data_IF_211984013764
#
_entry.id   IF_211984013764
#
_cell.length_a   1.000
_cell.length_b   1.000
_cell.length_c   1.000
_cell.angle_alpha   90.00
_cell.angle_beta   90.00
_cell.angle_gamma   90.00
#
_symmetry.space_group_name_H-M   'P 1'
#
loop_
_entity.id
_entity.type
_entity.pdbx_description
1 polymer ?
#
# COMPACT_ATOMS: atom_id res chain seq x y z
N UNK A 1 7.14 4.22 -30.45
CA UNK A 1 5.86 4.02 -30.00
C UNK A 1 5.40 4.67 -29.20
N UNK A 2 4.50 5.30 -29.73
CA UNK A 2 3.39 6.69 -28.47
C UNK A 2 2.77 5.83 -27.50
N UNK A 3 2.97 5.97 -26.16
CA UNK A 3 2.03 5.25 -25.53
C UNK A 3 0.73 6.11 -25.22
N UNK A 4 -0.71 6.06 -25.57
CA UNK A 4 -1.26 6.77 -25.35
C UNK A 4 -1.80 7.48 -24.11
N UNK A 5 -2.37 8.67 -23.97
CA UNK A 5 -1.93 9.37 -22.86
C UNK A 5 -3.00 9.21 -21.34
N UNK A 6 -2.97 7.97 -21.25
CA UNK A 6 -3.80 7.28 -19.84
C UNK A 6 -2.47 6.52 -18.74
N UNK A 7 -1.88 6.60 -19.25
CA UNK A 7 -0.52 6.15 -17.99
C UNK A 7 -0.31 7.68 -17.45
N UNK A 8 -0.39 8.32 -17.89
CA UNK A 8 -0.17 10.02 -17.17
C UNK A 8 -1.46 10.46 -16.35
N UNK A 9 -2.82 9.85 -16.35
CA UNK A 9 -3.71 9.88 -15.76
C UNK A 9 -3.93 9.22 -14.41
N UNK A 10 -3.11 7.76 -14.58
CA UNK A 10 -2.43 7.21 -13.82
C UNK A 10 -2.34 7.87 -12.54
N UNK A 11 -0.79 8.38 -12.22
CA UNK A 11 -0.14 8.75 -11.30
C UNK A 11 -1.32 9.86 -10.62
N UNK A 12 -1.83 10.65 -11.34
CA UNK A 12 -2.88 11.50 -10.76
C UNK A 12 -4.21 10.61 -9.95
N UNK A 13 -4.85 9.57 -10.80
CA UNK A 13 -6.19 8.65 -10.00
C UNK A 13 -5.67 8.41 -8.98
N UNK A 14 -4.09 7.27 -8.86
CA UNK A 14 -3.66 7.36 -7.25
C UNK A 14 -3.88 8.27 -6.53
N UNK A 15 -3.22 9.46 -6.47
CA UNK A 15 -3.63 10.98 -5.40
C UNK A 15 -4.97 11.56 -6.10
N UNK A 16 -5.48 11.27 -6.73
CA UNK A 16 -7.16 11.79 -7.00
C UNK A 16 -8.08 10.67 -5.77
N UNK A 17 -8.06 9.43 -5.97
CA UNK A 17 -8.93 8.61 -5.24
C UNK A 17 -9.20 8.68 -3.67
N UNK A 18 -8.20 9.17 -3.50
CA UNK A 18 -7.86 9.36 -1.82
C UNK A 18 -9.36 10.60 -1.67
N UNK A 19 -10.02 11.63 -2.37
CA UNK A 19 -10.16 12.38 -2.01
C UNK A 19 -12.06 12.46 -1.98
N UNK A 20 -12.65 11.27 -2.23
CA UNK A 20 -14.19 11.58 -2.45
C UNK A 20 -14.90 10.06 -2.02
N UNK A 21 -14.52 9.63 -1.11
CA UNK A 21 -15.94 8.61 -0.01
C UNK A 21 -16.11 9.27 0.63
N UNK A 22 -18.05 9.26 0.68
CA UNK A 22 -18.65 9.72 1.60
C UNK A 22 -18.95 8.85 2.44
N UNK A 23 -19.08 9.09 4.23
CA UNK A 23 -19.03 8.04 5.56
C UNK A 23 -20.60 7.09 5.51
N UNK A 24 -20.65 5.94 5.06
CA UNK A 24 -21.86 4.91 5.32
C UNK A 24 -21.45 3.56 5.07
N UNK A 25 -20.85 2.98 6.28
CA UNK A 25 -21.10 1.87 6.80
C UNK A 25 -19.71 1.33 7.70
N UNK A 26 -20.02 1.42 8.94
CA UNK A 26 -18.83 1.14 10.01
C UNK A 26 -19.10 -0.38 10.36
N UNK A 27 -18.16 -1.20 9.28
CA UNK A 27 -18.15 -2.90 9.55
C UNK A 27 -16.75 -2.67 11.17
N UNK A 28 -17.24 -2.92 12.36
CA UNK A 28 -16.03 -3.00 13.61
C UNK A 28 -15.10 -4.39 13.19
N UNK A 29 -13.98 -3.57 13.07
CA UNK A 29 -13.09 -4.94 13.17
C UNK A 29 -12.70 -5.65 14.43
N UNK A 30 -12.45 -6.61 14.58
CA UNK A 30 -11.86 -7.41 15.49
C UNK A 30 -10.80 -7.00 16.12
N UNK A 31 -11.13 -6.42 17.43
CA UNK A 31 -10.20 -6.07 18.62
C UNK A 31 -8.41 -6.89 18.22
N UNK A 32 -7.59 -6.35 17.34
CA UNK A 32 -6.15 -7.83 17.64
C UNK A 32 -5.00 -7.05 19.31
N UNK A 33 -5.30 -8.33 20.06
CA UNK A 33 -4.54 -8.09 20.77
C UNK A 33 -2.64 -7.94 20.49
N UNK A 34 -2.69 -6.94 21.29
CA UNK A 34 -1.51 -5.86 21.18
C UNK A 34 -0.45 -7.17 21.31
N UNK A 35 0.28 -7.87 20.32
CA UNK A 35 1.67 -8.91 20.34
C UNK A 35 2.74 -7.58 20.38
N UNK A 36 3.40 -7.11 21.38
CA UNK A 36 4.19 -5.75 21.63
C UNK A 36 5.09 -6.20 20.46
N UNK A 37 5.91 -5.67 19.42
CA UNK A 37 6.38 -5.38 18.56
C UNK A 37 8.12 -5.56 19.23
N UNK A 38 8.98 -6.09 19.12
CA UNK A 38 10.07 -5.96 19.71
C UNK A 38 10.66 -5.28 18.74
N UNK A 39 10.76 -4.04 19.55
CA UNK A 39 11.74 -3.08 18.92
C UNK A 39 12.56 -3.53 17.51
N UNK A 40 12.89 -3.44 16.69
CA UNK A 40 13.91 -3.55 15.67
C UNK A 40 15.37 -2.61 16.66
N UNK A 41 16.58 -2.98 16.65
CA UNK A 41 17.64 -2.61 17.17
C UNK A 41 17.66 -1.51 16.31
N UNK A 42 17.28 -0.51 16.81
CA UNK A 42 17.86 1.29 16.19
C UNK A 42 19.31 1.20 15.98
N UNK A 43 19.34 1.58 14.80
CA UNK A 43 19.95 1.65 13.72
C UNK A 43 21.46 2.44 14.01
N UNK A 44 20.93 3.45 15.14
CA UNK A 44 22.21 4.15 15.60
C UNK A 44 22.48 3.94 16.67
N UNK A 45 24.39 4.02 16.53
CA UNK A 45 25.51 3.61 17.11
C UNK A 45 25.09 4.80 18.67
N UNK A 46 25.67 4.34 19.48
CA UNK A 46 25.35 5.31 20.86
C UNK A 46 25.83 6.67 20.83
N UNK A 47 26.60 7.04 19.90
CA UNK A 47 27.22 8.41 19.85
C UNK A 47 26.61 9.23 18.87
N UNK A 48 25.79 9.05 18.12
CA UNK A 48 24.97 9.95 16.76
C UNK A 48 23.71 10.13 17.37
N UNK A 49 23.32 11.94 17.50
CA UNK A 49 22.73 12.64 17.62
C UNK A 49 21.88 12.73 16.16
N UNK A 50 20.95 11.79 16.07
CA UNK A 50 19.75 11.85 15.33
C UNK A 50 19.12 13.19 14.71
N UNK A 51 19.14 14.55 15.40
CA UNK A 51 19.07 15.59 15.31
C UNK A 51 19.87 16.27 14.47
N UNK A 52 21.50 15.81 14.76
CA UNK A 52 22.25 16.53 13.59
C UNK A 52 22.38 15.91 12.44
N UNK A 53 22.45 14.30 12.35
CA UNK A 53 22.33 14.07 11.57
C UNK A 53 21.64 14.07 10.22
N UNK A 54 19.85 14.64 10.73
CA UNK A 54 19.12 14.99 9.73
C UNK A 54 19.27 16.54 9.55
N UNK A 55 19.77 17.33 9.89
CA UNK A 55 20.03 18.55 9.44
C UNK A 55 21.25 18.74 8.67
N UNK A 56 22.13 17.16 8.61
CA UNK A 56 23.45 17.45 7.60
C UNK A 56 22.48 16.88 6.51
N UNK A 57 21.63 16.17 6.48
CA UNK A 57 21.04 15.28 5.55
C UNK A 57 20.30 16.49 4.37
N UNK A 58 19.55 17.45 5.43
CA UNK A 58 18.61 18.63 4.53
C UNK A 58 19.40 19.27 3.86
N UNK A 59 20.77 19.49 4.64
CA UNK A 59 21.78 21.11 4.11
C UNK A 59 22.10 20.27 2.89
N UNK A 60 22.60 19.20 3.03
CA UNK A 60 23.15 18.68 2.05
C UNK A 60 22.09 18.42 0.39
N UNK A 61 20.84 17.83 0.66
CA UNK A 61 20.01 17.04 -0.14
C UNK A 61 19.32 18.59 -0.48
N UNK A 62 19.41 20.08 -0.10
CA UNK A 62 18.84 21.41 -0.27
C UNK A 62 19.91 21.86 -1.11
N UNK A 63 20.91 21.52 -0.95
CA UNK A 63 21.95 22.09 -1.83
C UNK A 63 22.29 21.67 -3.11
N UNK A 64 21.58 20.02 -3.03
CA UNK A 64 21.23 19.51 -4.73
C UNK A 64 20.23 20.14 -4.87
N UNK A 65 19.34 20.55 -4.50
CA UNK A 65 17.99 21.18 -5.23
C UNK A 65 16.70 20.04 -4.87
N UNK A 66 16.68 19.42 -3.66
CA UNK A 66 15.52 18.43 -3.51
C UNK A 66 14.69 19.20 -2.44
N UNK A 67 13.47 19.13 -2.40
CA UNK A 67 12.45 20.31 -1.36
C UNK A 67 12.28 19.13 -0.16
N UNK A 68 11.43 20.17 0.55
CA UNK A 68 11.76 19.34 2.03
C UNK A 68 10.63 17.86 2.42
N UNK A 69 10.14 17.53 1.29
CA UNK A 69 9.08 15.92 0.43
C UNK A 69 9.98 15.08 0.70
N UNK A 70 10.79 15.25 -0.58
CA UNK A 70 11.67 14.56 -1.35
C UNK A 70 12.66 14.94 0.13
N UNK A 71 13.27 15.30 0.80
CA UNK A 71 14.11 15.26 1.68
C UNK A 71 13.38 14.64 2.91
N UNK A 72 12.61 14.28 3.31
CA UNK A 72 11.80 13.85 4.43
C UNK A 72 11.45 12.18 3.84
N UNK A 73 11.18 11.71 2.53
CA UNK A 73 10.41 10.76 1.69
C UNK A 73 12.57 9.70 2.00
N UNK A 74 13.75 10.42 1.47
CA UNK A 74 14.54 9.94 2.14
C UNK A 74 15.26 9.62 2.93
N UNK A 75 15.05 10.31 4.16
CA UNK A 75 15.43 10.30 5.85
C UNK A 75 14.47 8.59 5.89
N UNK A 76 13.24 8.85 5.59
CA UNK A 76 12.61 8.42 6.46
C UNK A 76 13.08 6.30 5.30
N UNK A 77 13.27 6.76 4.48
CA UNK A 77 13.62 5.37 3.94
C UNK A 77 15.21 4.85 4.17
N UNK A 78 16.22 5.51 4.13
CA UNK A 78 17.53 5.79 4.98
C UNK A 78 18.08 6.02 6.25
N UNK A 79 17.54 6.81 6.61
CA UNK A 79 17.85 7.36 7.91
C UNK A 79 19.20 7.45 8.24
N UNK A 80 20.02 7.09 9.21
CA UNK A 80 21.51 7.94 9.29
C UNK A 80 22.10 7.73 8.18
N UNK A 81 22.15 6.48 7.51
CA UNK A 81 22.59 5.81 6.20
C UNK A 81 22.91 6.56 4.65
N UNK A 82 21.62 7.57 5.07
CA UNK A 82 21.72 8.45 3.63
C UNK A 82 22.98 9.75 3.78
N UNK A 83 23.57 10.26 5.02
CA UNK A 83 24.54 11.24 4.79
C UNK A 83 25.62 10.31 4.39
N UNK A 84 26.20 9.56 5.40
CA UNK A 84 27.29 8.78 4.82
C UNK A 84 27.33 8.17 3.44
N UNK A 85 26.04 7.78 2.94
CA UNK A 85 26.36 7.10 1.40
C UNK A 85 26.46 8.54 0.27
N UNK A 86 25.24 9.71 0.91
CA UNK A 86 25.95 11.19 0.15
C UNK A 86 27.21 11.68 0.10
N UNK A 87 27.75 11.42 1.19
CA UNK A 87 29.47 11.77 1.31
C UNK A 87 30.43 10.57 0.63
N UNK A 88 29.85 9.21 0.67
CA UNK A 88 30.78 8.64 -0.08
C UNK A 88 30.28 8.36 -1.84
N UNK A 89 29.98 9.30 -2.01
CA UNK A 89 29.02 9.33 -3.13
C UNK A 89 28.27 8.07 -3.46
N UNK A 90 28.02 7.41 -2.36
CA UNK A 90 27.34 5.81 -3.39
C UNK A 90 25.75 6.37 -3.87
N UNK A 91 25.07 7.72 -3.66
CA UNK A 91 24.01 7.83 -3.67
C UNK A 91 24.44 9.00 -5.03
N UNK A 92 24.40 8.05 -6.33
CA UNK A 92 24.02 8.98 -7.54
C UNK A 92 22.58 9.68 -7.62
N UNK A 93 22.69 11.00 -8.38
CA UNK A 93 20.91 11.44 -8.77
C UNK A 93 20.21 10.24 -9.47
N UNK A 94 20.59 9.46 -10.34
CA UNK A 94 19.15 8.39 -10.01
C UNK A 94 18.76 7.49 -9.65
N UNK A 95 19.93 6.98 -8.35
CA UNK A 95 19.24 6.67 -7.05
C UNK A 95 18.39 7.11 -6.51
N UNK A 96 18.54 8.46 -6.35
CA UNK A 96 17.84 9.44 -5.32
C UNK A 96 16.39 8.77 -6.18
N UNK A 97 16.63 9.45 -7.90
CA UNK A 97 15.16 9.46 -8.22
C UNK A 97 13.87 7.87 -8.03
N UNK A 98 15.13 6.98 -8.25
CA UNK A 98 14.19 5.88 -7.72
C UNK A 98 14.13 5.90 -6.22
N UNK A 99 14.60 5.92 -5.49
CA UNK A 99 14.26 6.41 -3.50
C UNK A 99 13.00 7.12 -3.61
N UNK A 100 12.92 8.29 -4.54
CA UNK A 100 11.76 8.80 -4.18
C UNK A 100 10.45 8.67 -4.94
N UNK A 101 10.44 7.34 -5.82
CA UNK A 101 9.17 7.03 -5.87
C UNK A 101 8.43 5.89 -5.21
N UNK A 102 6.83 5.99 -4.83
CA UNK A 102 6.35 5.19 -3.88
C UNK A 102 6.06 3.96 -3.67
N UNK A 103 7.19 3.40 -5.23
CA UNK A 103 6.83 2.31 -5.01
C UNK A 103 8.17 0.94 -5.51
N UNK A 104 8.91 2.23 -4.84
CA UNK A 104 10.36 1.82 -4.71
C UNK A 104 11.11 1.57 -3.51
N UNK A 105 11.33 0.55 -2.92
CA UNK A 105 11.86 0.33 -1.53
C UNK A 105 13.61 0.07 -1.87
N UNK A 106 14.56 0.46 -1.02
CA UNK A 106 15.67 0.61 -1.22
C UNK A 106 16.24 -0.75 -1.52
N UNK A 107 15.88 -1.89 -0.89
CA UNK A 107 15.94 -3.16 -1.61
C UNK A 107 16.10 -3.48 -2.98
N UNK A 108 15.25 -2.66 -3.03
CA UNK A 108 14.46 -3.04 -5.18
C UNK A 108 15.37 -2.19 -5.88
N UNK A 109 16.06 -1.34 -5.28
CA UNK A 109 17.10 -0.01 -6.03
C UNK A 109 18.27 -0.47 -7.03
N UNK A 110 18.80 -2.10 -6.26
CA UNK A 110 19.71 -2.48 -7.43
C UNK A 110 19.46 -3.27 -8.94
N UNK A 111 17.73 -3.94 -8.51
CA UNK A 111 17.32 -4.39 -9.49
C UNK A 111 16.49 -3.50 -10.42
N UNK A 112 16.23 -2.25 -10.01
CA UNK A 112 15.90 -0.99 -10.68
C UNK A 112 16.80 -0.75 -11.94
N UNK A 113 18.34 -0.47 -10.98
CA UNK A 113 19.39 0.33 -11.74
C UNK A 113 19.93 -1.11 -12.42
N UNK A 114 19.53 -2.26 -12.45
CA UNK A 114 20.00 -3.00 -13.60
C UNK A 114 19.00 -3.50 -14.73
N UNK A 115 17.71 -3.41 -14.79
CA UNK A 115 16.89 -3.26 -15.48
C UNK A 115 16.75 -2.21 -16.40
N UNK A 116 16.76 -0.92 -15.77
CA UNK A 116 17.07 0.45 -16.55
C UNK A 116 17.83 0.21 -17.72
N UNK A 117 19.17 -0.31 -17.33
CA UNK A 117 20.35 -0.94 -18.32
C UNK A 117 19.91 -1.75 -19.66
N UNK A 118 19.20 -2.52 -18.99
CA UNK A 118 18.55 -3.14 -20.73
C UNK A 118 17.36 -2.80 -21.05
N UNK A 119 17.16 -2.28 -20.55
CA UNK A 119 15.36 -1.57 -20.96
C UNK A 119 15.68 0.29 -20.89
N UNK A 120 16.38 0.64 -21.86
CA UNK A 120 16.38 2.17 -21.62
C UNK A 120 15.38 3.20 -21.99
N UNK A 121 14.62 2.96 -22.67
CA UNK A 121 13.08 3.35 -23.25
C UNK A 121 12.16 3.70 -21.96
N UNK A 122 12.36 2.77 -21.22
CA UNK A 122 11.70 2.66 -19.69
C UNK A 122 11.49 4.41 -18.70
N UNK A 123 10.67 4.59 -18.35
CA UNK A 123 11.02 5.84 -17.41
C UNK A 123 11.38 5.06 -15.93
N UNK A 124 11.97 5.56 -14.91
CA UNK A 124 12.22 5.06 -13.70
C UNK A 124 10.89 4.58 -12.77
N UNK A 125 9.82 4.96 -13.20
CA UNK A 125 8.28 4.60 -12.93
C UNK A 125 7.81 2.92 -13.52
N UNK A 126 8.06 3.10 -14.76
CA UNK A 126 7.87 2.25 -15.13
C UNK A 126 8.96 0.78 -14.83
N UNK A 127 10.26 1.04 -14.64
CA UNK A 127 11.55 0.31 -14.44
C UNK A 127 10.79 -0.31 -13.14
N UNK A 128 10.32 0.47 -11.87
CA UNK A 128 10.18 0.21 -10.11
C UNK A 128 8.57 -0.46 -10.63
N UNK A 129 7.44 -0.52 -11.64
CA UNK A 129 7.01 -0.77 -11.44
C UNK A 129 6.69 -2.26 -12.14
N UNK A 130 7.55 -3.00 -13.28
CA UNK A 130 8.40 -3.48 -13.81
C UNK A 130 9.11 -4.67 -13.64
N UNK A 131 9.56 -3.82 -12.77
CA UNK A 131 10.62 -4.93 -11.14
C UNK A 131 10.04 -4.98 -10.20
N UNK A 132 9.04 -4.42 -9.66
CA UNK A 132 8.34 -5.02 -8.82
C UNK A 132 7.16 -5.99 -9.37
N UNK A 133 6.56 -5.95 -10.43
CA UNK A 133 5.43 -7.37 -10.88
C UNK A 133 6.94 -8.43 -11.04
N UNK A 134 8.21 -8.31 -10.91
CA UNK A 134 9.19 -9.22 -11.04
C UNK A 134 9.70 -9.49 -12.97
N UNK A 135 9.56 -8.38 -13.34
CA UNK A 135 9.60 -8.67 -15.41
C UNK A 135 11.48 -8.54 -15.82
N UNK A 136 12.09 -8.18 -14.81
CA UNK A 136 13.92 -7.88 -14.95
C UNK A 136 13.93 -9.32 -14.50
N UNK A 137 13.06 -10.26 -13.74
CA UNK A 137 13.34 -12.24 -14.35
C UNK A 137 12.57 -13.22 -14.89
N UNK A 138 12.81 -14.01 -15.11
CA UNK A 138 12.47 -14.95 -15.53
C UNK A 138 11.41 -15.93 -14.84
N UNK A 139 9.94 -16.03 -15.71
CA UNK A 139 9.10 -16.34 -14.48
C UNK A 139 9.10 -17.90 -14.17
N UNK A 140 8.55 -17.80 -12.82
CA UNK A 140 8.45 -19.08 -12.28
C UNK A 140 10.29 -19.48 -11.77
N UNK A 141 11.26 -17.92 -11.69
CA UNK A 141 12.35 -18.17 -10.86
C UNK A 141 12.26 -16.80 -9.71
N UNK A 142 13.17 -17.19 -8.72
CA UNK A 142 13.09 -16.52 -7.45
C UNK A 142 11.72 -16.05 -6.66
N UNK A 143 10.96 -17.41 -6.80
CA UNK A 143 9.14 -17.23 -6.00
C UNK A 143 9.66 -17.00 -4.61
N UNK A 144 8.68 -16.68 -4.20
CA UNK A 144 8.34 -16.54 -2.38
C UNK A 144 6.67 -16.78 -2.14
N UNK A 145 6.35 -17.70 -1.73
CA UNK A 145 5.44 -18.27 -1.30
C UNK A 145 4.88 -17.49 -0.56
N UNK A 146 3.01 -17.36 -0.56
CA UNK A 146 2.10 -16.29 -0.10
C UNK A 146 2.00 -16.60 1.51
N UNK A 147 1.82 -15.38 2.15
CA UNK A 147 1.73 -15.70 3.78
C UNK A 147 0.46 -15.25 4.04
N UNK A 148 0.18 -13.97 3.17
CA UNK A 148 -1.32 -13.64 3.75
C UNK A 148 -1.98 -14.50 2.87
N UNK A 149 -3.02 -15.87 3.03
CA UNK A 149 -4.28 -16.52 2.26
C UNK A 149 -5.31 -15.84 2.48
N UNK A 150 -5.85 -14.74 3.07
CA UNK A 150 -7.13 -14.94 3.37
C UNK A 150 -7.28 -12.95 2.89
N UNK A 151 -6.53 -12.63 2.61
CA UNK A 151 -6.94 -11.18 1.78
C UNK A 151 -7.42 -11.40 0.03
N UNK A 152 -8.87 -10.77 0.25
CA UNK A 152 -8.93 -11.22 -1.41
C UNK A 152 -8.21 -10.41 -2.54
N UNK A 153 -7.20 -9.61 -2.06
CA UNK A 153 -6.37 -8.84 -3.09
C UNK A 153 -5.01 -10.00 -3.10
N UNK A 154 -4.93 -11.18 -2.47
CA UNK A 154 -3.41 -12.02 -2.54
C UNK A 154 -3.34 -12.25 -3.85
N UNK A 155 -2.20 -12.12 -4.14
CA UNK A 155 -1.39 -12.49 -5.91
C UNK A 155 -0.69 -13.65 -5.71
N UNK A 156 -1.92 -14.33 -6.36
CA UNK A 156 -1.02 -15.77 -6.91
C UNK A 156 -0.33 -15.52 -8.43
N UNK A 157 0.60 -16.11 -8.86
CA UNK A 157 0.73 -16.10 -9.90
C UNK A 157 2.64 -16.47 -10.44
N UNK A 158 2.97 -16.44 -11.65
CA UNK A 158 4.39 -17.48 -11.47
C UNK A 158 5.53 -16.82 -10.56
N UNK A 159 5.63 -15.96 -9.66
CA UNK A 159 6.23 -15.69 -8.84
C UNK A 159 5.80 -15.96 -7.26
N UNK A 160 4.71 -16.30 -7.04
CA UNK A 160 3.83 -15.92 -5.70
C UNK A 160 3.04 -17.56 -5.35
N UNK A 161 3.74 -18.68 -5.07
CA UNK A 161 2.67 -19.93 -5.73
C UNK A 161 2.20 -19.74 -3.66
N UNK A 162 1.40 -20.75 -3.78
CA UNK A 162 0.53 -20.96 -2.68
C UNK A 162 1.40 -22.20 -2.02
N UNK A 163 1.01 -22.42 -0.62
CA UNK A 163 1.29 -24.11 0.25
C UNK A 163 0.61 -24.51 -0.52
N UNK A 164 0.99 -25.98 -0.94
CA UNK A 164 0.43 -27.48 -1.64
C UNK A 164 -0.98 -27.45 -0.75
N UNK A 165 -0.39 -27.71 0.73
CA UNK A 165 -1.55 -28.04 1.87
C UNK A 165 -2.56 -27.37 1.80
N UNK A 166 -2.80 -26.01 1.25
CA UNK A 166 -3.85 -25.05 1.86
C UNK A 166 -5.08 -24.98 0.99
N UNK A 167 -5.88 -24.90 1.74
CA UNK A 167 -7.56 -25.61 1.35
C UNK A 167 -8.06 -24.16 2.01
N UNK A 168 -8.93 -22.89 1.16
CA UNK A 168 -10.03 -22.26 1.89
C UNK A 168 -11.11 -22.74 2.48
N UNK A 169 -11.73 -22.07 3.38
CA UNK A 169 -13.28 -22.41 3.73
C UNK A 169 -14.05 -22.15 1.72
N UNK A 170 -14.71 -23.08 1.66
CA UNK A 170 -15.64 -23.21 0.20
C UNK A 170 -16.59 -23.53 0.77
N UNK A 171 -17.91 -22.49 0.11
CA UNK A 171 -19.28 -22.67 -0.27
C UNK A 171 -19.58 -23.04 -1.28
N UNK A 172 -20.35 -24.45 -1.74
CA UNK A 172 -20.76 -24.85 -3.01
C UNK A 172 -21.63 -23.78 -3.59
N UNK A 173 -21.67 -23.62 -5.19
CA UNK A 173 -22.41 -22.49 -5.92
C UNK A 173 -23.62 -23.30 -6.43
N UNK A 174 -23.76 -24.39 -6.44
CA UNK A 174 -25.09 -25.38 -6.72
C UNK A 174 -25.86 -24.56 -8.14
N UNK A 175 -27.01 -25.17 -8.55
CA UNK A 175 -27.75 -24.49 -9.22
C UNK A 175 -28.62 -23.77 -9.03
N UNK A 176 -28.73 -22.12 -9.43
CA UNK A 176 -28.83 -22.14 -11.22
C UNK A 176 -27.22 -22.02 -11.54
N UNK A 177 -26.35 -21.54 -10.25
CA UNK A 177 -25.32 -20.86 -10.61
C UNK A 177 -23.79 -21.40 -11.59
N UNK A 178 -24.25 -22.81 -11.55
CA UNK A 178 -23.27 -23.94 -12.68
C UNK A 178 -22.38 -24.95 -11.39
N UNK A 179 -21.27 -25.48 -11.19
CA UNK A 179 -20.71 -26.27 -10.57
C UNK A 179 -19.48 -25.82 -9.96
N UNK A 180 -19.05 -26.23 -8.70
CA UNK A 180 -17.64 -26.08 -8.40
C UNK A 180 -18.21 -25.61 -6.73
N UNK A 181 -16.87 -24.72 -6.08
CA UNK A 181 -17.03 -24.19 -4.62
C UNK A 181 -16.70 -22.97 -4.63
N UNK A 182 -16.33 -21.86 -4.59
CA UNK A 182 -15.51 -20.82 -3.83
C UNK A 182 -15.59 -20.45 -2.22
N UNK A 183 -14.28 -19.71 -2.34
CA UNK A 183 -14.62 -18.92 -0.70
C UNK A 183 -16.05 -17.97 -0.66
N UNK A 184 -16.51 -18.09 0.69
CA UNK A 184 -17.87 -17.38 0.59
C UNK A 184 -18.26 -15.77 0.28
N UNK A 185 -17.09 -15.13 0.36
CA UNK A 185 -17.43 -13.88 -0.19
C UNK A 185 -17.02 -13.85 -1.57
N UNK A 186 -16.90 -14.55 -2.08
CA UNK A 186 -16.25 -14.86 -4.11
C UNK A 186 -17.83 -15.35 -4.26
N UNK A 187 -18.27 -16.49 -3.28
CA UNK A 187 -19.95 -17.49 -3.90
C UNK A 187 -21.06 -16.34 -4.04
N UNK A 188 -21.00 -15.43 -2.84
CA UNK A 188 -21.76 -14.48 -2.14
C UNK A 188 -22.52 -13.91 -3.10
N UNK A 189 -20.56 -13.21 -4.02
CA UNK A 189 -20.37 -12.09 -4.89
C UNK A 189 -20.83 -12.91 -6.15
N UNK A 190 -20.56 -13.87 -6.81
CA UNK A 190 -20.48 -14.14 -8.22
C UNK A 190 -21.96 -14.50 -7.94
N UNK A 191 -22.64 -15.00 -7.19
CA UNK A 191 -24.37 -15.70 -7.10
C UNK A 191 -25.57 -14.12 -7.64
N UNK A 192 -24.40 -12.54 -6.85
CA UNK A 192 -25.38 -11.70 -7.21
C UNK A 192 -25.32 -10.98 -8.49
N UNK A 193 -24.19 -11.13 -9.01
CA UNK A 193 -23.54 -11.16 -10.48
C UNK A 193 -24.75 -11.54 -11.12
N UNK A 194 -24.62 -12.72 -11.48
CA UNK A 194 -25.06 -13.94 -12.21
C UNK A 194 -26.51 -13.83 -11.77
N UNK A 195 -27.00 -13.71 -11.02
CA UNK A 195 -28.74 -12.80 -10.62
C UNK A 195 -28.82 -11.28 -11.49
N UNK A 196 -28.27 -10.79 -11.21
CA UNK A 196 -28.07 -9.45 -11.76
C UNK A 196 -28.08 -9.74 -13.22
N UNK A 197 -27.32 -9.85 -13.96
CA UNK A 197 -27.22 -10.51 -15.61
C UNK A 197 -28.74 -11.31 -15.72
N UNK A 198 -29.14 -12.33 -15.04
CA UNK A 198 -30.16 -12.73 -15.28
C UNK A 198 -31.75 -11.76 -15.66
N UNK A 199 -31.81 -10.86 -14.96
CA UNK A 199 -32.46 -9.94 -15.17
C UNK A 199 -32.34 -9.27 -16.05
N UNK A 200 -31.13 -8.98 -16.65
CA UNK A 200 -31.08 -8.61 -18.18
C UNK A 200 -31.32 -9.75 -19.27
N UNK A 201 -31.69 -10.51 -19.11
CA UNK A 201 -31.33 -12.06 -20.08
C UNK A 201 -30.46 -12.46 -20.02
N UNK A 202 -29.34 -12.11 -19.64
CA UNK A 202 -28.19 -12.89 -19.21
C UNK A 202 -28.28 -14.25 -18.53
N UNK A 203 -27.10 -15.15 -18.68
CA UNK A 203 -26.94 -16.71 -17.89
C UNK A 203 -25.67 -16.95 -18.07
N UNK A 204 -24.78 -16.22 -16.73
CA UNK A 204 -24.07 -16.48 -15.91
C UNK A 204 -23.90 -17.81 -15.47
N UNK A 205 -22.64 -18.51 -15.98
CA UNK A 205 -22.35 -19.78 -15.20
C UNK A 205 -21.18 -20.14 -15.13
N UNK A 206 -21.11 -20.88 -13.68
CA UNK A 206 -19.42 -20.96 -13.20
C UNK A 206 -19.67 -22.63 -13.88
N UNK A 207 -18.29 -23.09 -14.76
CA UNK A 207 -18.14 -24.16 -15.19
C UNK A 207 -16.33 -24.96 -14.52
N UNK A 208 -15.73 -24.06 -14.13
CA UNK A 208 -14.94 -24.32 -13.35
C UNK A 208 -14.32 -23.66 -11.78
N UNK A 209 -14.19 -23.85 -10.77
CA UNK A 209 -14.03 -22.88 -9.18
C UNK A 209 -13.12 -23.20 -8.70
N UNK A 210 -13.16 -23.69 -7.50
CA UNK A 210 -11.97 -24.26 -6.45
C UNK A 210 -11.61 -25.44 -7.45
N UNK A 211 -9.97 -25.51 -6.85
CA UNK A 211 -9.19 -26.86 -7.76
C UNK A 211 -7.88 -26.71 -6.94
N UNK A 212 -8.02 -27.89 -6.34
CA UNK A 212 -6.63 -28.50 -5.28
C UNK A 212 -5.94 -28.39 -6.18
N UNK A 213 -4.39 -28.22 -5.61
CA UNK A 213 -3.07 -28.48 -5.66
C UNK A 213 -2.74 -29.83 -6.56
N UNK A 214 -3.34 -30.68 -6.18
CA UNK A 214 -3.26 -32.32 -6.24
C UNK A 214 -3.95 -31.99 -8.13
N UNK A 215 -5.25 -31.69 -7.90
CA UNK A 215 -5.92 -31.84 -8.92
C UNK A 215 -5.22 -30.68 -10.11
N UNK A 216 -4.97 -29.77 -9.57
CA UNK A 216 -4.13 -28.53 -10.69
C UNK A 216 -2.31 -29.28 -11.06
N UNK A 217 -2.38 -30.27 -10.48
CA UNK A 217 -0.53 -31.13 -10.41
C UNK A 217 -0.88 -32.53 -11.83
N UNK A 218 -2.44 -32.32 -11.25
CA UNK A 218 -2.67 -33.59 -12.86
C UNK A 218 -3.14 -33.14 -14.20
N UNK A 219 -3.72 -31.93 -14.15
CA UNK A 219 -4.48 -31.14 -15.33
C UNK A 219 -2.83 -31.18 -15.95
N UNK A 220 -1.91 -29.99 -14.77
CA UNK A 220 -0.72 -29.80 -15.95
C UNK A 220 0.14 -30.62 -16.33
N UNK A 221 0.03 -31.95 -15.76
CA UNK A 221 0.77 -33.31 -16.10
C UNK A 221 0.34 -33.44 -17.38
N UNK A 222 -1.28 -33.68 -17.57
CA UNK A 222 -1.51 -34.13 -18.74
C UNK A 222 -1.83 -33.24 -19.82
N UNK A 223 -1.48 -32.38 -19.47
CA UNK A 223 -1.05 -30.55 -20.78
C UNK A 223 0.74 -31.23 -21.15
N UNK A 224 1.38 -31.54 -20.63
CA UNK A 224 2.82 -31.81 -20.86
C UNK A 224 2.84 -32.97 -21.49
N UNK A 225 1.76 -33.56 -21.56
CA UNK A 225 1.73 -34.98 -22.36
C UNK A 225 1.28 -34.45 -23.28
N UNK A 226 0.96 -33.08 -24.04
CA UNK A 226 0.57 -32.93 -25.23
C UNK A 226 1.64 -31.58 -25.80
N UNK A 227 2.05 -31.45 -25.05
CA UNK A 227 3.11 -30.22 -25.83
C UNK A 227 4.01 -29.62 -24.51
N UNK A 228 5.31 -28.73 -25.14
CA UNK A 228 5.95 -28.30 -24.31
C UNK A 228 5.99 -27.61 -23.20
N UNK A 229 6.31 -27.92 -22.20
CA UNK A 229 6.59 -26.90 -20.81
C UNK A 229 6.32 -25.43 -21.01
N UNK A 230 7.31 -24.62 -21.80
CA UNK A 230 7.01 -23.22 -22.49
C UNK A 230 5.81 -23.15 -22.89
N UNK A 231 5.10 -24.19 -23.68
CA UNK A 231 3.56 -23.88 -24.21
C UNK A 231 2.50 -24.26 -22.87
N UNK A 232 2.64 -24.71 -22.50
CA UNK A 232 1.36 -25.23 -20.90
C UNK A 232 1.94 -24.21 -19.93
N UNK A 233 3.04 -23.26 -19.78
CA UNK A 233 3.00 -21.95 -19.10
C UNK A 233 2.24 -20.58 -19.47
N UNK A 234 1.92 -20.79 -21.18
CA UNK A 234 1.35 -19.58 -21.61
C UNK A 234 -0.25 -19.84 -21.22
N UNK A 235 -0.90 -21.26 -20.56
CA UNK A 235 -2.10 -21.23 -20.40
C UNK A 235 -2.55 -22.09 -19.23
N UNK A 236 -1.70 -22.70 -18.82
CA UNK A 236 -1.53 -23.35 -17.32
C UNK A 236 -0.82 -23.12 -16.46
N UNK A 237 -1.40 -22.71 -15.37
CA UNK A 237 -0.59 -22.52 -14.17
C UNK A 237 0.48 -23.71 -13.38
N UNK A 238 1.38 -23.26 -13.46
CA UNK A 238 1.96 -24.81 -12.62
C UNK A 238 1.25 -25.30 -10.94
N UNK A 239 1.12 -26.80 -10.64
CA UNK A 239 0.43 -26.22 -8.94
C UNK A 239 0.97 -25.49 -8.41
N UNK A 240 0.62 -24.95 -7.37
CA UNK A 240 0.66 -24.14 -6.18
C UNK A 240 0.38 -22.04 -6.94
N UNK A 241 0.58 -22.04 -8.16
CA UNK A 241 0.51 -21.05 -8.98
C UNK A 241 -0.96 -20.92 -9.40
N UNK A 242 -2.38 -21.20 -9.28
CA UNK A 242 -3.05 -21.25 -9.53
C UNK A 242 -4.19 -20.63 -8.61
N UNK A 243 -4.77 -19.02 -9.05
CA UNK A 243 -5.33 -19.24 -8.20
C UNK A 243 -6.91 -19.38 -7.84
N UNK A 244 -7.41 -20.63 -8.69
CA UNK A 244 -8.47 -21.60 -8.75
C UNK A 244 -7.88 -22.08 -7.05
N UNK A 245 -6.85 -22.21 -6.67
CA UNK A 245 -6.75 -23.11 -5.23
C UNK A 245 -6.92 -21.94 -3.84
N UNK A 246 -7.47 -20.62 -4.47
CA UNK A 246 -7.66 -19.76 -3.43
C UNK A 246 -8.85 -19.91 -3.09
N UNK A 247 -9.60 -20.57 -3.94
CA UNK A 247 -11.44 -20.33 -3.81
C UNK A 247 -11.83 -19.12 -4.22
N UNK A 248 -10.98 -17.86 -4.60
CA UNK A 248 -11.46 -16.37 -4.98
C UNK A 248 -11.39 -16.55 -6.87
N UNK A 249 -11.29 -17.36 -7.47
CA UNK A 249 -11.14 -17.45 -8.93
C UNK A 249 -12.34 -18.44 -9.41
N UNK A 250 -12.88 -18.24 -10.65
CA UNK A 250 -13.64 -18.86 -11.31
C UNK A 250 -13.59 -18.88 -13.23
N UNK A 251 -14.09 -20.34 -13.80
CA UNK A 251 -14.08 -19.83 -14.94
C UNK A 251 -15.86 -19.91 -15.47
N UNK A 252 -16.02 -18.50 -16.02
CA UNK A 252 -17.67 -18.57 -16.25
C UNK A 252 -17.71 -18.62 -17.88
N UNK A 253 -18.53 -19.19 -17.77
CA UNK A 253 -19.48 -19.17 -19.50
C UNK A 253 -20.96 -19.50 -19.21
N UNK A 254 -21.64 -19.34 -20.32
CA UNK A 254 -22.89 -19.02 -20.60
C UNK A 254 -24.06 -20.74 -20.36
N UNK A 255 -25.51 -20.75 -20.17
CA UNK A 255 -25.59 -22.61 -19.85
C UNK A 255 -25.63 -23.12 -20.79
N UNK A 256 -25.53 -22.80 -22.20
CA UNK A 256 -24.99 -23.71 -23.38
C UNK A 256 -23.82 -23.29 -23.59
N UNK A 257 -22.88 -23.99 -22.96
CA UNK A 257 -20.83 -23.61 -22.87
C UNK A 257 -20.51 -23.34 -24.39
N UNK A 258 -20.39 -21.81 -24.49
CA UNK A 258 -19.45 -21.00 -25.71
C UNK A 258 -18.50 -21.92 -26.11
N UNK A 259 -17.80 -22.10 -27.11
CA UNK A 259 -16.48 -22.07 -27.49
C UNK A 259 -15.33 -20.70 -27.73
N UNK A 260 -16.55 -19.95 -27.75
CA UNK A 260 -16.14 -18.54 -28.24
C UNK A 260 -16.92 -17.87 -27.04
N UNK A 261 -16.29 -17.48 -25.93
CA UNK A 261 -17.20 -16.79 -24.69
C UNK A 261 -16.88 -15.46 -24.61
N UNK A 262 -16.38 -15.06 -25.50
CA UNK A 262 -15.65 -13.73 -25.86
C UNK A 262 -16.92 -12.71 -27.00
N UNK A 263 -17.19 -13.48 -27.64
CA UNK A 263 -18.27 -13.47 -28.45
C UNK A 263 -19.68 -13.01 -28.62
N UNK A 264 -19.73 -13.53 -26.53
CA UNK A 264 -21.35 -13.65 -25.84
C UNK A 264 -22.41 -12.21 -25.56
N UNK A 265 -23.07 -11.87 -25.59
CA UNK A 265 -23.63 -10.98 -24.37
C UNK A 265 -22.89 -10.51 -23.16
N UNK A 266 -23.27 -12.03 -22.67
CA UNK A 266 -22.70 -12.14 -21.38
C UNK A 266 -21.53 -11.91 -20.88
N UNK A 267 -19.93 -11.88 -22.24
CA UNK A 267 -19.02 -11.66 -22.17
C UNK A 267 -18.71 -10.11 -22.01
N UNK A 268 -19.35 -9.24 -23.11
CA UNK A 268 -20.13 -8.29 -23.02
C UNK A 268 -20.39 -7.72 -21.81
N UNK A 269 -21.46 -7.73 -21.18
CA UNK A 269 -22.10 -7.66 -19.81
C UNK A 269 -21.16 -7.90 -18.60
N UNK A 270 -20.05 -8.61 -18.94
CA UNK A 270 -19.31 -9.32 -17.39
C UNK A 270 -18.00 -7.65 -17.66
N UNK A 271 -17.79 -7.30 -19.12
CA UNK A 271 -16.81 -6.26 -19.49
C UNK A 271 -17.20 -4.81 -18.70
N UNK A 272 -18.55 -4.61 -18.44
CA UNK A 272 -18.94 -3.57 -17.85
C UNK A 272 -19.39 -3.59 -16.70
N UNK A 273 -19.49 -4.50 -15.73
CA UNK A 273 -20.32 -4.88 -15.12
C UNK A 273 -19.54 -5.64 -13.96
N UNK A 274 -18.62 -6.40 -13.90
CA UNK A 274 -18.17 -7.63 -13.17
C UNK A 274 -17.66 -6.42 -11.89
N UNK A 275 -16.96 -5.57 -12.36
CA UNK A 275 -16.17 -4.76 -10.90
C UNK A 275 -17.40 -4.61 -10.18
N UNK A 276 -18.72 -4.32 -10.38
CA UNK A 276 -19.52 -3.81 -9.25
C UNK A 276 -19.74 -5.26 -8.01
N UNK A 277 -19.59 -6.11 -8.63
CA UNK A 277 -19.47 -7.28 -7.64
C UNK A 277 -17.86 -7.69 -7.36
N UNK A 278 -16.76 -7.11 -7.59
CA UNK A 278 -15.81 -7.11 -6.92
C UNK A 278 -14.93 -8.59 -7.79
N UNK A 279 -15.50 -8.63 -9.10
CA UNK A 279 -14.84 -9.35 -10.31
C UNK A 279 -14.22 -8.87 -11.08
N UNK A 280 -12.53 -9.14 -11.06
CA UNK A 280 -11.64 -8.97 -12.70
C UNK A 280 -11.63 -9.71 -13.73
N UNK A 281 -11.82 -9.30 -14.92
CA UNK A 281 -11.15 -10.12 -16.08
C UNK A 281 -9.35 -10.60 -15.49
N UNK A 282 -9.08 -11.47 -15.08
CA UNK A 282 -7.98 -11.53 -14.70
C UNK A 282 -6.52 -11.65 -16.01
N UNK A 283 -7.22 -12.13 -16.53
CA UNK A 283 -5.66 -12.53 -18.33
C UNK A 283 -6.95 -11.64 -19.22
N UNK A 284 -6.69 -10.23 -19.20
CA UNK A 284 -7.33 -9.11 -20.28
C UNK A 284 -6.16 -9.79 -21.92
N UNK A 285 -6.78 -9.06 -22.79
CA UNK A 285 -6.10 -9.19 -24.09
C UNK A 285 -4.97 -8.27 -23.94
N UNK A 286 -3.57 -8.68 -24.31
CA UNK A 286 -2.50 -7.11 -24.97
C UNK A 286 -1.53 -7.26 -23.41
N UNK A 287 -1.75 -8.27 -22.23
CA UNK A 287 -1.26 -8.55 -20.87
C UNK A 287 -0.49 -9.34 -20.59
N UNK A 288 -0.50 -10.90 -21.63
CA UNK A 288 0.43 -11.33 -21.48
C UNK A 288 1.69 -11.61 -21.30
N UNK A 289 2.37 -10.62 -21.56
CA UNK A 289 3.71 -10.01 -21.05
C UNK A 289 3.86 -10.28 -19.40
N UNK A 290 2.96 -9.55 -18.89
CA UNK A 290 2.64 -9.07 -17.84
C UNK A 290 2.08 -10.16 -17.07
N UNK A 291 0.97 -10.81 -17.15
CA UNK A 291 0.63 -11.71 -16.73
C UNK A 291 1.31 -13.16 -16.37
N UNK A 292 2.04 -13.29 -17.92
CA UNK A 292 2.61 -14.79 -18.37
C UNK A 292 1.40 -15.38 -18.50
N UNK A 293 0.25 -15.10 -18.82
CA UNK A 293 -0.71 -16.02 -19.31
C UNK A 293 -1.36 -15.58 -20.96
N UNK A 294 -1.82 -16.14 -21.46
CA UNK A 294 -2.77 -16.04 -22.72
C UNK A 294 -4.32 -14.98 -22.30
N UNK A 295 -4.59 -14.16 -23.73
CA UNK A 295 -6.27 -13.99 -23.46
C UNK A 295 -7.06 -15.32 -22.32
N UNK A 296 -8.02 -15.38 -21.81
CA UNK A 296 -8.72 -15.84 -21.17
C UNK A 296 -9.96 -15.02 -20.90
N UNK A 297 -10.98 -14.96 -21.71
CA UNK A 297 -12.22 -14.20 -21.53
C UNK A 297 -13.40 -14.65 -20.25
N UNK A 298 -13.00 -16.39 -19.81
CA UNK A 298 -13.64 -16.94 -19.14
C UNK A 298 -13.43 -16.71 -17.76
N UNK A 299 -11.80 -16.26 -17.14
CA UNK A 299 -11.18 -16.29 -16.44
C UNK A 299 -11.33 -14.82 -15.33
N UNK A 300 -12.43 -15.21 -14.56
CA UNK A 300 -12.84 -14.21 -13.40
C UNK A 300 -12.10 -14.40 -11.78
N UNK A 301 -11.43 -13.32 -11.64
CA UNK A 301 -10.88 -13.59 -10.38
C UNK A 301 -11.30 -12.10 -9.61
N UNK A 302 -12.00 -12.54 -7.79
CA UNK A 302 -12.86 -11.81 -6.85
C UNK A 302 -11.48 -11.23 -5.80
N UNK A 303 -11.42 -9.67 -6.24
CA UNK A 303 -10.58 -9.11 -5.59
C UNK A 303 -10.92 -7.87 -4.86
N UNK A 304 -12.53 -8.41 -3.94
CA UNK A 304 -13.15 -6.85 -3.51
C UNK A 304 -13.72 -5.68 -4.56
N UNK A 305 -14.63 -5.44 -4.41
CA UNK A 305 -14.80 -3.95 -5.28
C UNK A 305 -14.33 -2.88 -5.62
N UNK A 306 -13.87 -2.30 -4.58
CA UNK A 306 -13.18 -1.34 -4.45
C UNK A 306 -11.37 -1.44 -5.17
N UNK A 307 -10.93 -3.12 -5.22
CA UNK A 307 -9.99 -3.29 -5.96
C UNK A 307 -10.23 -3.32 -7.72
N UNK A 308 -11.40 -3.74 -7.66
CA UNK A 308 -11.92 -4.29 -8.85
C UNK A 308 -12.27 -3.20 -9.81
N UNK A 309 -13.05 -2.10 -9.23
CA UNK A 309 -13.10 -0.77 -9.64
C UNK A 309 -11.84 0.10 -10.11
N UNK A 310 -11.08 -0.47 -9.31
CA UNK A 310 -9.47 0.56 -9.60
C UNK A 310 -8.61 -0.43 -10.94
N UNK A 311 -9.09 -1.33 -10.72
CA UNK A 311 -8.36 -2.44 -11.75
C UNK A 311 -8.54 -1.93 -12.96
N UNK A 312 -10.37 -1.71 -13.32
CA UNK A 312 -11.07 -1.44 -14.18
C UNK A 312 -11.47 -0.28 -14.85
N UNK A 313 -10.92 1.27 -13.83
CA UNK A 313 -10.91 2.18 -14.19
C UNK A 313 -9.17 2.62 -14.77
N UNK A 314 -8.59 2.08 -14.22
CA UNK A 314 -7.34 1.99 -14.81
C UNK A 314 -6.59 1.18 -15.96
N UNK A 315 -7.50 0.39 -15.92
CA UNK A 315 -6.97 -0.48 -17.20
C UNK A 315 -5.85 -1.61 -16.71
N UNK A 316 -5.85 -1.91 -15.57
CA UNK A 316 -4.72 -2.43 -14.91
C UNK A 316 -5.11 -3.97 -14.55
N UNK A 317 -4.09 -4.56 -14.51
CA UNK A 317 -4.38 -6.35 -14.52
C UNK A 317 -3.71 -6.51 -12.85
N UNK A 318 -3.55 -7.40 -11.96
CA UNK A 318 -3.70 -7.08 -10.62
C UNK A 318 -2.42 -7.01 -10.41
N UNK A 319 -1.37 -7.26 -11.19
CA UNK A 319 -0.33 -7.55 -11.04
C UNK A 319 0.70 -5.69 -10.92
N UNK A 320 -0.34 -4.99 -12.03
CA UNK A 320 0.09 -3.26 -12.34
C UNK A 320 -0.53 -3.21 -10.69
N UNK A 321 -1.56 -3.08 -10.24
CA UNK A 321 -2.59 -2.33 -9.49
C UNK A 321 -1.52 -2.89 -8.23
N UNK A 322 -1.54 -4.37 -7.89
CA UNK A 322 -0.53 -4.47 -6.43
C UNK A 322 1.36 -3.96 -6.37
N UNK A 323 1.87 -3.94 -7.67
CA UNK A 323 2.94 -3.31 -8.07
C UNK A 323 3.11 -1.58 -7.72
N UNK A 324 1.85 -1.14 -8.19
CA UNK A 324 1.65 0.46 -8.04
C UNK A 324 1.41 0.86 -6.72
N UNK A 325 0.91 -0.05 -5.58
CA UNK A 325 0.89 0.03 -4.09
C UNK A 325 2.09 0.87 -3.27
N UNK A 326 2.16 2.19 -2.81
CA UNK A 326 3.36 1.79 -2.41
C UNK A 326 3.80 1.01 -1.53
N UNK A 327 4.98 0.88 -0.88
CA UNK A 327 5.94 -0.13 0.01
C UNK A 327 5.51 -0.17 1.40
N UNK A 328 4.88 -0.67 2.02
CA UNK A 328 4.82 -0.90 3.07
C UNK A 328 6.10 -0.92 4.22
N UNK A 329 6.05 0.81 4.49
CA UNK A 329 7.56 0.43 5.38
C UNK A 329 7.80 2.27 5.10
N UNK A 330 7.11 2.75 3.83
CA UNK A 330 7.59 3.88 3.84
C UNK A 330 6.95 5.00 4.93
N UNK A 331 7.32 5.43 5.33
CA UNK A 331 6.82 6.52 6.25
C UNK A 331 5.99 7.53 5.83
N UNK A 332 4.85 7.12 5.17
CA UNK A 332 3.91 8.32 4.92
C UNK A 332 3.70 9.08 6.54
N UNK A 333 4.27 10.05 6.82
CA UNK A 333 3.83 10.67 8.28
C UNK A 333 2.52 10.99 8.13
N UNK A 334 1.54 10.39 9.03
CA UNK A 334 0.19 10.15 8.88
C UNK A 334 0.05 11.65 8.72
N UNK A 335 -1.26 12.12 7.91
CA UNK A 335 -1.74 13.21 8.10
C UNK A 335 -2.75 13.81 9.19
N UNK A 336 -2.24 15.06 10.06
CA UNK A 336 -3.08 14.78 10.98
C UNK A 336 -4.26 16.10 11.20
N UNK A 337 -5.24 15.43 12.07
CA UNK A 337 -6.39 16.15 11.74
C UNK A 337 -6.36 16.86 13.03
N UNK A 338 -7.40 17.94 13.05
CA UNK A 338 -7.99 18.49 14.10
C UNK A 338 -9.18 18.98 13.93
N UNK A 339 -10.64 18.97 14.77
CA UNK A 339 -11.62 18.86 14.23
C UNK A 339 -12.19 18.54 12.59
N UNK A 340 -11.66 17.59 12.31
CA UNK A 340 -12.09 17.53 10.88
C UNK A 340 -11.03 17.87 9.91
N UNK A 341 -10.79 19.16 10.16
CA UNK A 341 -9.65 19.72 9.07
C UNK A 341 -8.24 18.83 9.16
N UNK A 342 -7.61 19.01 8.45
CA UNK A 342 -5.94 18.70 7.77
C UNK A 342 -5.23 19.58 8.81
N UNK A 343 -4.34 19.92 9.67
CA UNK A 343 -3.53 20.56 9.95
C UNK A 343 -2.45 20.88 9.11
N UNK A 344 -2.26 21.90 8.77
CA UNK A 344 -1.33 22.89 7.90
C UNK A 344 0.15 22.96 9.19
N UNK A 345 0.47 21.82 9.49
CA UNK A 345 1.96 21.86 10.19
C UNK A 345 3.38 22.55 9.07
N UNK A 346 3.06 22.82 8.52
CA UNK A 346 4.44 23.32 7.38
C UNK A 346 5.48 22.72 7.17
N UNK A 347 6.63 22.83 7.40
CA UNK A 347 8.02 22.24 7.61
C UNK A 347 8.33 21.34 9.32
N UNK A 348 7.10 21.33 9.73
CA UNK A 348 6.88 21.70 11.16
C UNK A 348 7.15 20.06 11.55
N UNK A 349 7.08 19.15 10.88
CA UNK A 349 6.97 17.40 11.15
C UNK A 349 8.25 16.83 10.79
N UNK A 350 8.35 15.46 11.93
CA UNK A 350 9.54 15.21 11.02
C UNK A 350 9.41 13.48 12.05
N UNK A 351 9.65 12.52 11.35
CA UNK A 351 9.64 10.98 11.44
C UNK A 351 10.77 10.18 11.88
N UNK A 352 11.66 10.29 13.18
CA UNK A 352 12.79 9.61 13.30
C UNK A 352 12.42 8.86 14.41
N UNK A 353 13.19 7.35 13.88
CA UNK A 353 13.54 6.34 14.49
C UNK A 353 11.74 5.70 14.92
N UNK A 354 10.79 5.92 13.69
CA UNK A 354 9.68 5.94 14.40
C UNK A 354 8.13 6.64 14.58
N UNK A 355 9.11 7.59 15.01
CA UNK A 355 8.70 8.11 16.00
C UNK A 355 7.89 9.72 15.40
N UNK A 356 6.94 10.29 15.23
CA UNK A 356 6.76 11.31 14.87
C UNK A 356 7.09 12.48 15.79
N UNK A 357 7.35 13.40 15.39
CA UNK A 357 8.08 14.67 16.06
C UNK A 357 7.32 15.57 15.24
N UNK A 358 6.69 17.30 16.10
CA UNK A 358 5.77 17.78 15.86
C UNK A 358 6.39 19.40 16.53
N UNK A 359 6.73 20.63 15.50
CA UNK A 359 6.55 21.28 16.86
C UNK A 359 5.44 22.45 16.78
N UNK A 360 5.71 22.42 18.32
CA UNK A 360 4.84 22.78 19.16
C UNK A 360 3.91 24.79 18.69
N UNK A 361 4.68 25.37 18.14
CA UNK A 361 4.38 26.62 17.51
C UNK A 361 3.41 26.62 16.64
N UNK A 362 3.19 25.25 15.68
CA UNK A 362 2.05 25.02 14.67
C UNK A 362 1.18 24.45 15.50
N UNK A 363 1.19 23.25 16.08
CA UNK A 363 0.13 22.96 17.09
C UNK A 363 -0.60 23.43 18.27
N UNK A 364 -0.04 24.15 18.68
CA UNK A 364 -0.42 25.56 19.96
C UNK A 364 -1.46 26.72 19.96
N UNK A 365 -1.20 27.13 18.28
CA UNK A 365 -2.13 27.85 18.05
C UNK A 365 -3.32 27.49 17.39
N UNK A 366 -3.61 26.04 17.10
CA UNK A 366 -4.53 25.17 16.85
C UNK A 366 -6.17 24.79 17.94
N UNK A 367 -5.05 24.77 19.25
CA UNK A 367 -5.96 24.53 20.54
C UNK A 367 -5.80 26.20 21.61
N UNK A 368 -5.64 27.31 20.70
CA UNK A 368 -5.65 28.49 21.27
C UNK A 368 -4.95 28.81 22.24
N UNK A 369 -3.53 28.41 22.12
CA UNK A 369 -2.10 28.70 22.85
C UNK A 369 -1.51 29.90 22.15
N UNK A 370 -1.35 30.79 22.87
CA UNK A 370 -0.18 32.26 22.24
C UNK A 370 1.26 31.38 22.21
N UNK A 371 2.01 31.51 21.23
CA UNK A 371 3.76 31.14 20.97
C UNK A 371 4.43 32.49 21.81
N UNK A 372 5.66 32.39 22.01
CA UNK A 372 6.64 33.07 21.87
C UNK A 372 7.68 32.36 21.74
N UNK A 373 8.56 32.68 20.84
CA UNK A 373 9.97 31.94 20.82
C UNK A 373 11.13 32.91 21.39
N UNK A 374 12.30 31.84 21.69
CA UNK A 374 13.14 32.58 22.44
C UNK A 374 14.35 32.00 22.01
N UNK A 375 14.89 31.92 20.90
CA UNK A 375 16.05 31.11 20.47
C UNK A 375 15.21 29.76 20.17
N UNK A 376 16.10 28.49 20.62
CA UNK A 376 15.28 27.26 20.86
C UNK A 376 14.36 26.96 22.03
N UNK A 377 14.03 27.65 22.53
CA UNK A 377 12.98 27.93 23.43
C UNK A 377 12.12 28.18 23.25
N UNK A 378 10.88 27.50 23.72
CA UNK A 378 9.52 28.04 23.34
C UNK A 378 8.94 28.11 24.57
N UNK A 379 7.74 29.43 24.56
CA UNK A 379 7.16 29.80 25.92
C UNK A 379 5.30 29.70 25.55
N UNK A 380 4.59 28.63 25.83
CA UNK A 380 3.87 28.48 25.32
C UNK A 380 2.67 29.16 26.32
N UNK A 381 1.56 30.04 26.25
CA UNK A 381 0.65 30.46 27.10
C UNK A 381 -0.99 30.02 26.62
N UNK A 382 -1.77 29.64 27.49
CA UNK A 382 -3.18 29.15 27.08
C UNK A 382 -3.89 28.52 28.39
N UNK A 383 -5.55 28.64 28.22
CA UNK A 383 -5.97 28.13 29.75
C UNK A 383 -5.60 28.71 31.04
N UNK A 384 -5.24 29.76 31.02
CA UNK A 384 -4.22 30.23 32.12
C UNK A 384 -3.17 29.42 32.70
N UNK A 385 -2.28 28.44 31.89
CA UNK A 385 -1.16 28.17 32.41
C UNK A 385 -0.11 28.22 31.47
N UNK A 386 1.37 28.19 31.61
CA UNK A 386 2.18 28.34 31.11
C UNK A 386 3.44 27.40 31.30
N UNK A 387 3.74 26.86 29.47
CA UNK A 387 4.40 25.81 29.41
C UNK A 387 5.91 26.34 28.70
N UNK A 388 7.18 25.64 29.24
CA UNK A 388 7.84 25.93 28.81
C UNK A 388 8.77 24.80 28.51
N UNK A 389 8.98 25.23 27.15
CA UNK A 389 9.86 24.27 26.10
C UNK A 389 11.13 24.45 25.68
N UNK A 390 12.41 23.87 26.30
CA UNK A 390 13.67 23.63 25.18
C UNK A 390 14.35 22.31 25.11
N UNK A 391 15.32 22.19 23.92
CA UNK A 391 15.89 21.25 23.81
C UNK A 391 16.46 20.33 25.16
N UNK A 392 16.08 19.09 24.82
CA UNK A 392 16.56 17.81 25.91
C UNK A 392 15.56 17.05 26.35
N UNK A 393 15.25 16.44 27.52
CA UNK A 393 14.03 15.67 28.08
C UNK A 393 13.39 16.18 29.08
N UNK A 394 13.36 17.66 29.83
CA UNK A 394 12.78 17.96 30.32
C UNK A 394 11.74 19.76 29.88
N UNK A 395 10.66 19.35 30.42
CA UNK A 395 9.84 20.61 30.99
C UNK A 395 9.39 21.48 31.76
N UNK A 396 9.05 22.44 31.66
CA UNK A 396 7.97 22.98 32.59
C UNK A 396 6.70 23.98 32.18
N UNK A 397 5.66 23.01 33.41
CA UNK A 397 4.19 23.73 33.89
C UNK A 397 4.28 24.59 34.61
N UNK A 398 4.20 25.54 34.14
CA UNK A 398 4.16 26.76 35.44
C UNK A 398 5.32 26.84 36.75
N UNK A 399 4.92 26.28 37.63
CA UNK A 399 6.01 26.18 38.61
C UNK A 399 6.63 24.72 38.40
N UNK A 400 5.93 23.88 37.70
CA UNK A 400 6.22 22.29 38.38
C UNK A 400 7.41 21.69 36.89
N UNK A 401 8.45 21.15 37.36
CA UNK A 401 9.42 20.64 35.66
C UNK A 401 9.06 19.18 35.94
N UNK A 402 8.60 18.83 34.38
CA UNK A 402 8.26 17.51 33.94
C UNK A 402 9.31 16.71 33.01
N UNK A 403 8.94 15.77 32.96
CA UNK A 403 9.99 15.33 31.98
C UNK A 403 9.08 14.01 30.98
N UNK A 404 9.68 14.29 29.81
CA UNK A 404 9.55 13.83 28.22
C UNK A 404 9.87 12.19 28.19
N UNK A 405 9.11 12.17 27.31
CA UNK A 405 9.35 10.55 27.07
C UNK A 405 10.23 10.41 26.21
N UNK A 406 10.55 11.32 25.30
CA UNK A 406 11.21 11.55 24.29
C UNK A 406 12.10 13.19 24.56
N UNK A 407 13.05 12.98 23.78
CA UNK A 407 14.18 14.37 23.90
C UNK A 407 13.44 15.36 23.05
N UNK A 408 12.93 16.63 23.34
CA UNK A 408 12.89 17.46 21.95
C UNK A 408 14.02 17.92 22.08
N UNK A 409 13.53 18.00 20.29
CA UNK A 409 14.96 18.50 19.58
C UNK A 409 14.89 20.00 18.69
N UNK A 410 16.07 20.71 18.96
CA UNK A 410 16.10 21.76 18.28
C UNK A 410 16.78 21.51 16.46
N UNK A 411 15.74 22.19 16.05
CA UNK A 411 15.80 21.95 14.54
C UNK A 411 15.66 23.12 13.55
N UNK A 412 16.74 23.44 13.23
CA UNK A 412 16.68 25.03 12.56
C UNK A 412 16.10 26.30 13.28
N UNK A 413 16.74 26.00 14.61
CA UNK A 413 15.90 27.22 15.12
C UNK A 413 14.21 27.14 15.89
N UNK A 414 14.11 25.67 15.44
CA UNK A 414 12.30 25.31 15.76
C UNK A 414 12.55 24.08 16.97
N UNK A 415 11.33 24.06 17.87
CA UNK A 415 11.43 23.02 18.71
C UNK A 415 10.19 22.00 18.50
N UNK A 416 11.38 20.57 18.13
CA UNK A 416 10.02 19.27 17.98
C UNK A 416 9.85 18.60 19.06
N UNK A 417 8.80 18.20 19.69
CA UNK A 417 8.16 17.28 20.20
C UNK A 417 8.03 16.06 19.42
N UNK A 418 8.05 14.74 20.38
CA UNK A 418 7.09 13.75 20.40
C UNK A 418 5.52 14.12 19.61
N UNK A 419 5.20 13.07 19.26
CA UNK A 419 3.52 13.12 19.11
C UNK A 419 3.04 12.59 20.89
N UNK A 420 3.43 11.71 21.04
CA UNK A 420 2.64 10.92 22.14
C UNK A 420 3.50 12.55 23.48
N UNK A 421 4.47 13.27 23.54
CA UNK A 421 4.60 14.20 24.87
C UNK A 421 3.93 15.52 24.09
N UNK A 422 3.37 15.49 23.10
CA UNK A 422 2.36 16.62 22.74
C UNK A 422 1.47 16.21 22.92
N UNK A 423 0.88 14.72 22.66
CA UNK A 423 -0.43 14.04 23.63
C UNK A 423 -0.75 14.46 24.89
N UNK A 424 0.36 14.22 25.49
CA UNK A 424 0.53 14.60 27.18
C UNK A 424 0.42 15.50 27.54
N UNK A 425 1.33 16.35 27.20
CA UNK A 425 1.48 17.90 27.51
C UNK A 425 -0.13 18.48 27.57
N UNK A 426 -0.62 18.35 25.70
CA UNK A 426 -2.18 19.18 25.43
C UNK A 426 -3.17 18.30 26.04
N UNK A 427 -3.35 17.27 26.76
CA UNK A 427 -4.37 16.14 27.00
C UNK A 427 -4.87 16.14 26.08
N UNK A 428 -4.23 15.50 24.53
CA UNK A 428 -4.81 14.56 23.63
C UNK A 428 -4.81 13.46 23.24
N UNK A 429 -5.43 12.79 22.75
CA UNK A 429 -5.84 11.59 21.53
C UNK A 429 -5.14 11.43 20.28
N UNK A 430 -4.43 10.88 20.01
CA UNK A 430 -4.35 10.62 18.85
C UNK A 430 -5.28 9.66 17.96
N UNK A 431 -6.55 9.48 17.49
CA UNK A 431 -6.82 8.73 17.13
C UNK A 431 -7.00 8.08 15.29
N UNK A 432 -6.52 6.99 14.80
CA UNK A 432 -6.59 6.62 13.62
C UNK A 432 -8.04 6.81 13.08
N UNK A 433 -7.84 7.67 12.01
CA UNK A 433 -9.23 7.67 10.76
C UNK A 433 -8.18 7.49 9.43
N UNK A 434 -9.52 7.84 8.15
CA UNK A 434 -8.92 7.62 7.10
C UNK A 434 -8.20 8.44 6.73
N UNK A 435 -6.67 7.89 6.13
CA UNK A 435 -6.02 8.90 5.97
C UNK A 435 -4.71 9.35 6.75
N UNK A 436 -4.58 9.26 8.01
CA UNK A 436 -4.11 9.92 9.16
C UNK A 436 -4.30 9.25 10.09
N UNK A 437 -4.14 10.62 11.36
CA UNK A 437 -4.09 10.44 12.83
C UNK A 437 -5.59 11.79 13.09
N UNK A 438 -6.30 11.75 13.79
CA UNK A 438 -7.51 13.04 14.35
C UNK A 438 -6.88 13.09 15.74
N UNK A 439 -6.69 14.26 16.19
CA UNK A 439 -6.14 15.11 17.50
C UNK A 439 -7.45 15.12 17.64
N UNK A 440 -8.09 15.00 19.06
CA UNK A 440 -9.23 14.81 20.00
C UNK A 440 -8.56 15.48 21.49
N UNK A 441 -9.64 16.10 22.07
CA UNK A 441 -9.34 16.37 23.24
C UNK A 441 -9.59 15.28 24.71
N UNK A 442 -9.31 14.46 25.44
CA UNK A 442 -9.21 13.51 26.41
C UNK A 442 -10.45 14.03 27.13
N UNK A 443 -10.19 15.17 27.80
CA UNK A 443 -11.28 15.78 28.35
C UNK A 443 -11.78 17.44 28.16
N UNK A 444 -12.75 17.46 28.06
CA UNK A 444 -13.83 18.96 28.24
C UNK A 444 -12.92 20.05 28.41
N UNK A 445 -12.21 20.07 29.40
CA UNK A 445 -11.08 21.11 29.78
C UNK A 445 -9.31 20.71 29.92
N UNK A 446 -8.66 21.23 28.98
CA UNK A 446 -7.62 20.95 28.49
C UNK A 446 -6.48 21.48 30.04
N UNK A 447 -6.50 20.58 30.71
CA UNK A 447 -5.03 20.83 31.65
C UNK A 447 -5.73 20.61 32.69
N UNK A 448 -6.50 19.43 33.43
CA UNK A 448 -5.91 19.03 34.84
C UNK A 448 -5.27 17.58 34.95
N UNK A 449 -3.71 17.87 35.40
CA UNK A 449 -3.02 16.90 35.59
C UNK A 449 -1.69 17.40 36.67
#
# INVERSE_FOLDING_TARGET
MFFPPSVRRLLAACLGLLLCLTPEAAFALPTKERVAAIPAPSPYSQESDPASDYRAARQRLSQLGYDSDQIRILWGRLGPQLIAQLDSGALSSQKLEYLLLPNCSPELLERCLAYARTAPDLSPEQVALQVRIGLDRPFYTSMEEVQILEDPAVLVNKYHPLPADYVPELEPLGSPYGSGALAPAAAQAFRQMADAARLEGGSLRSVSAYRSYATQERLYRDYLSQGSQRWVDTFSARPGHSEHQTGLALDINVARISAHFEDTAEFAWLQEHCAEYGFILRYPEGKDDLTGYRFEPWHYRYVGTEIAQACTEGELTLEEYTASLPVSGDYEVPALFWQGDPLDLGPGELLLDGVSYLSPQYLAPCLGWSVEADGPRLVLSGGGHRLVLSPGRSCRLDSRSLRLGSPALELDGSLYLSLDDLCSLFSLEAVPVDGGLELTHLLPDPLIL
#
